data_IF_726297319143
#
_entry.id   IF_726297319143
#
_cell.length_a   1.000
_cell.length_b   1.000
_cell.length_c   1.000
_cell.angle_alpha   90.00
_cell.angle_beta   90.00
_cell.angle_gamma   90.00
#
_symmetry.space_group_name_H-M   'P 1'
#
loop_
_entity.id
_entity.type
_entity.pdbx_description
1 polymer ?
#
# COMPACT_ATOMS: atom_id res chain seq x y z
N UNK A 1 -21.80 39.56 -50.61
CA UNK A 1 -22.87 38.76 -50.26
C UNK A 1 -21.86 37.40 -49.64
N UNK A 2 -21.93 36.99 -49.01
CA UNK A 2 -22.44 35.85 -47.90
C UNK A 2 -21.53 34.65 -48.53
N UNK A 3 -20.88 33.90 -48.25
CA UNK A 3 -20.76 32.68 -47.53
C UNK A 3 -19.23 32.26 -46.60
N UNK A 4 -19.66 32.42 -45.10
CA UNK A 4 -18.88 32.30 -44.15
C UNK A 4 -19.67 31.02 -43.50
N UNK A 5 -19.10 30.05 -43.35
CA UNK A 5 -19.75 29.00 -42.31
C UNK A 5 -19.39 27.58 -42.95
N UNK A 6 -18.36 26.74 -42.45
CA UNK A 6 -18.21 25.28 -42.35
C UNK A 6 -17.17 25.01 -41.92
N UNK A 7 -16.01 25.41 -40.83
CA UNK A 7 -14.71 24.33 -40.39
C UNK A 7 -14.93 24.72 -38.27
N UNK A 8 -15.85 24.34 -38.16
CA UNK A 8 -16.29 24.13 -37.08
C UNK A 8 -16.87 23.08 -36.37
N UNK A 9 -16.32 21.62 -36.98
CA UNK A 9 -17.31 20.72 -36.42
C UNK A 9 -16.40 19.03 -36.42
N UNK A 10 -14.87 19.21 -36.87
CA UNK A 10 -14.12 17.82 -36.49
C UNK A 10 -13.54 17.40 -35.57
N UNK A 11 -12.81 18.66 -34.54
CA UNK A 11 -12.08 18.21 -33.67
C UNK A 11 -12.56 17.90 -32.62
N UNK A 12 -14.24 17.67 -32.28
CA UNK A 12 -14.73 17.14 -31.43
C UNK A 12 -15.21 15.62 -31.54
N UNK A 13 -15.08 14.70 -32.38
CA UNK A 13 -15.44 13.59 -32.51
C UNK A 13 -14.00 12.82 -31.91
N UNK A 14 -12.51 13.22 -32.36
CA UNK A 14 -11.66 12.50 -31.92
C UNK A 14 -11.25 12.72 -30.57
N UNK A 15 -11.47 14.07 -29.78
CA UNK A 15 -11.17 13.79 -28.66
C UNK A 15 -12.24 13.11 -27.89
N UNK A 16 -13.72 13.29 -28.36
CA UNK A 16 -14.68 12.03 -27.45
C UNK A 16 -14.48 11.07 -27.53
N UNK A 17 -14.44 10.75 -28.56
CA UNK A 17 -13.83 8.87 -29.32
C UNK A 17 -12.69 8.66 -28.22
N UNK A 18 -11.73 9.59 -27.66
CA UNK A 18 -10.29 9.30 -27.09
C UNK A 18 -10.51 9.22 -25.24
N UNK A 19 -11.70 10.09 -25.19
CA UNK A 19 -12.02 10.40 -23.73
C UNK A 19 -12.73 9.07 -23.37
N UNK A 20 -13.63 8.42 -24.79
CA UNK A 20 -14.74 7.26 -24.35
C UNK A 20 -13.52 6.09 -24.20
N UNK A 21 -12.78 6.00 -25.06
CA UNK A 21 -12.14 4.99 -25.16
C UNK A 21 -10.83 4.66 -23.76
N UNK A 22 -10.62 6.07 -23.60
CA UNK A 22 -9.78 6.10 -22.03
C UNK A 22 -10.73 5.51 -21.09
N UNK A 23 -11.71 6.15 -21.02
CA UNK A 23 -12.73 6.03 -19.77
C UNK A 23 -13.15 4.15 -20.34
N UNK A 24 -13.80 3.79 -21.57
CA UNK A 24 -13.65 2.12 -21.99
C UNK A 24 -12.55 1.47 -20.71
N UNK A 25 -11.09 2.04 -21.50
CA UNK A 25 -10.12 1.09 -20.89
C UNK A 25 -10.13 1.11 -19.16
N UNK A 26 -10.69 2.37 -18.37
CA UNK A 26 -10.85 2.15 -17.25
C UNK A 26 -11.93 1.54 -16.78
N UNK A 27 -12.71 0.51 -17.79
CA UNK A 27 -13.74 -0.08 -17.45
C UNK A 27 -13.55 -1.59 -17.04
N UNK A 28 -12.14 -1.87 -17.62
CA UNK A 28 -11.98 -3.14 -17.57
C UNK A 28 -11.14 -3.60 -16.54
N UNK A 29 -10.73 -2.51 -15.79
CA UNK A 29 -9.62 -2.91 -14.87
C UNK A 29 -10.42 -2.58 -13.53
N UNK A 30 -10.31 -4.08 -12.22
CA UNK A 30 -10.81 -3.69 -11.11
C UNK A 30 -10.34 -2.93 -10.38
N UNK A 31 -11.42 -2.19 -9.45
CA UNK A 31 -11.17 -1.06 -8.40
C UNK A 31 -9.03 -1.02 -7.96
N UNK A 32 -8.42 -0.19 -7.84
CA UNK A 32 -7.59 -0.36 -6.56
C UNK A 32 -7.94 -0.86 -5.20
N UNK A 33 -7.63 -2.07 -5.06
CA UNK A 33 -8.16 -2.19 -3.83
C UNK A 33 -6.93 -1.32 -2.24
N UNK A 34 -7.22 0.16 -1.83
CA UNK A 34 -6.41 0.59 -1.13
C UNK A 34 -6.46 0.03 -0.05
N UNK A 35 -5.71 -0.65 0.55
CA UNK A 35 -5.45 -0.42 1.97
C UNK A 35 -4.61 0.56 2.90
N UNK A 36 -5.45 1.28 4.30
CA UNK A 36 -5.23 2.52 4.75
C UNK A 36 -4.76 3.39 3.58
N UNK A 37 -5.68 4.28 3.25
CA UNK A 37 -5.40 4.96 2.00
C UNK A 37 -3.72 5.61 1.85
N UNK A 38 -3.76 5.61 0.73
CA UNK A 38 -2.34 6.18 0.08
C UNK A 38 -2.09 7.60 0.94
N UNK A 39 -2.35 8.55 1.46
CA UNK A 39 -1.89 9.81 2.01
C UNK A 39 -1.86 8.95 3.69
N UNK A 40 -2.70 8.33 4.20
CA UNK A 40 -2.54 8.34 5.67
C UNK A 40 -0.76 7.46 5.73
N UNK A 41 -0.48 6.78 4.90
CA UNK A 41 1.23 5.99 4.88
C UNK A 41 2.27 7.16 4.35
N UNK A 42 2.06 7.84 4.00
CA UNK A 42 2.66 8.96 3.71
C UNK A 42 2.79 10.00 4.57
N UNK A 43 2.07 10.03 5.13
CA UNK A 43 1.80 10.91 6.86
C UNK A 43 2.41 10.01 7.78
N UNK A 44 2.58 9.19 7.82
CA UNK A 44 3.37 8.07 8.74
C UNK A 44 4.75 8.18 8.42
N UNK A 45 5.13 8.14 7.44
CA UNK A 45 6.63 8.32 7.05
C UNK A 45 7.11 10.18 7.72
N UNK A 46 5.49 11.17 7.20
CA UNK A 46 6.35 12.31 7.65
C UNK A 46 6.23 12.40 9.25
N UNK A 47 5.66 11.80 9.66
CA UNK A 47 5.36 12.21 10.89
C UNK A 47 6.84 11.35 11.85
N UNK A 48 7.15 10.53 11.23
CA UNK A 48 8.24 9.60 11.94
C UNK A 48 9.78 10.18 11.38
N UNK A 49 9.77 10.85 9.94
CA UNK A 49 10.91 11.07 9.24
C UNK A 49 11.93 11.69 10.43
N UNK A 50 11.40 13.56 10.76
CA UNK A 50 12.74 13.81 11.60
C UNK A 50 13.51 13.10 12.82
N UNK A 51 12.08 12.69 13.73
CA UNK A 51 12.78 12.43 14.76
C UNK A 51 13.25 10.62 14.42
N UNK A 52 13.05 9.98 13.66
CA UNK A 52 13.57 8.16 13.84
C UNK A 52 14.04 7.98 12.23
N UNK A 53 13.36 8.22 11.55
CA UNK A 53 13.46 7.68 10.23
C UNK A 53 15.00 8.27 9.55
N UNK A 54 15.06 9.59 9.57
CA UNK A 54 16.13 10.46 9.40
C UNK A 54 17.73 10.17 10.62
N UNK A 55 17.24 9.79 11.65
CA UNK A 55 18.36 9.43 12.62
C UNK A 55 18.83 7.99 12.21
N UNK A 56 17.96 6.83 12.14
CA UNK A 56 18.76 5.39 11.43
C UNK A 56 19.41 5.88 10.39
N UNK A 57 18.43 6.63 9.01
CA UNK A 57 19.44 6.66 7.71
C UNK A 57 21.23 7.22 8.22
N UNK A 58 21.62 8.32 9.27
CA UNK A 58 22.44 8.84 9.32
C UNK A 58 23.66 8.00 10.16
N UNK A 59 22.96 7.39 10.90
CA UNK A 59 23.64 6.26 11.86
C UNK A 59 24.12 5.19 10.73
N UNK A 60 23.63 4.99 9.90
CA UNK A 60 24.40 3.86 9.06
C UNK A 60 24.61 4.30 7.78
N UNK A 61 24.56 5.92 7.97
CA UNK A 61 25.01 6.29 6.36
C UNK A 61 25.26 8.04 6.95
N UNK A 62 26.72 8.30 7.60
CA UNK A 62 27.03 9.36 8.25
C UNK A 62 27.38 10.57 7.26
N UNK A 63 27.44 10.45 6.11
CA UNK A 63 27.51 11.12 5.07
C UNK A 63 26.91 11.54 4.34
N UNK A 64 25.65 11.18 4.54
CA UNK A 64 24.80 11.76 3.88
C UNK A 64 24.21 13.11 3.84
N UNK A 65 23.89 13.29 2.45
CA UNK A 65 23.18 15.32 2.45
C UNK A 65 22.33 15.10 2.96
N UNK A 66 21.67 16.22 2.69
CA UNK A 66 20.34 17.14 3.08
C UNK A 66 19.84 16.58 1.46
N UNK A 67 20.47 17.02 0.23
CA UNK A 67 19.70 16.26 -0.81
C UNK A 67 19.98 14.73 -1.09
N UNK A 68 20.86 13.93 -0.64
CA UNK A 68 20.33 12.14 -0.07
C UNK A 68 19.63 11.71 0.75
N UNK A 69 19.17 12.60 1.78
CA UNK A 69 18.06 12.63 2.90
C UNK A 69 16.73 13.07 2.02
N UNK A 70 16.79 13.76 1.29
CA UNK A 70 15.39 14.28 0.45
C UNK A 70 15.06 13.31 -0.70
N UNK A 71 15.93 13.19 -1.16
CA UNK A 71 15.79 11.60 -1.83
C UNK A 71 15.11 10.19 -1.22
N UNK A 72 16.39 9.67 -0.03
CA UNK A 72 15.84 8.70 0.61
C UNK A 72 14.26 9.09 0.90
N UNK A 73 13.92 10.30 1.36
CA UNK A 73 12.60 10.13 1.98
C UNK A 73 11.22 9.73 0.71
N UNK A 74 11.69 10.19 -0.39
CA UNK A 74 10.78 9.50 -1.81
C UNK A 74 11.26 8.36 -1.94
N UNK A 75 12.21 7.69 -1.71
CA UNK A 75 11.84 5.93 -1.09
C UNK A 75 11.27 5.60 -0.61
N UNK A 76 11.47 5.84 0.89
CA UNK A 76 10.87 5.83 2.10
C UNK A 76 9.10 5.86 1.55
N UNK A 77 8.43 6.76 1.43
CA UNK A 77 7.63 6.93 0.72
C UNK A 77 6.94 5.60 -0.52
N UNK A 78 7.82 5.50 -1.24
CA UNK A 78 7.47 4.64 -2.45
C UNK A 78 7.29 3.02 -1.62
N UNK A 79 8.01 2.55 -0.47
CA UNK A 79 8.23 1.74 0.58
C UNK A 79 6.71 1.44 1.65
N UNK A 80 6.74 2.99 1.87
CA UNK A 80 5.07 3.01 2.63
C UNK A 80 3.88 2.21 1.87
N UNK A 81 4.04 1.88 0.44
CA UNK A 81 2.37 1.86 -0.12
C UNK A 81 2.52 0.45 -0.97
N UNK A 82 4.34 0.03 -1.05
CA UNK A 82 4.57 -1.09 -2.15
C UNK A 82 3.92 -2.49 -1.93
N UNK A 83 3.47 -2.98 -0.83
CA UNK A 83 2.69 -4.31 -0.81
C UNK A 83 1.31 -3.72 -1.63
N UNK A 84 0.87 -2.78 -2.02
CA UNK A 84 -0.53 -2.08 -2.34
C UNK A 84 0.04 -2.63 -3.55
N UNK A 85 1.16 -2.22 -4.19
CA UNK A 85 1.29 -2.35 -6.10
C UNK A 85 0.56 -3.29 -6.14
N UNK A 86 0.30 -4.45 -5.88
CA UNK A 86 -0.58 -5.41 -6.92
C UNK A 86 -1.64 -4.83 -7.58
N UNK A 87 -2.43 -3.66 -6.74
CA UNK A 87 -3.78 -3.71 -6.79
C UNK A 87 -3.58 -1.99 -8.19
N UNK A 88 -2.55 -1.88 -8.48
CA UNK A 88 -2.53 -0.90 -9.57
C UNK A 88 -1.99 -1.46 -10.54
N UNK A 89 -2.54 -0.84 -12.28
CA UNK A 89 -2.71 -1.21 -13.79
C UNK A 89 -1.25 -1.85 -13.82
N UNK A 90 -1.18 -3.15 -14.51
CA UNK A 90 -0.42 -3.80 -14.75
C UNK A 90 0.67 -4.39 -13.31
N UNK A 91 -0.21 -4.29 -12.12
CA UNK A 91 0.38 -4.93 -10.86
C UNK A 91 -0.60 -6.61 -11.33
N UNK A 92 -0.80 -7.09 -9.83
CA UNK A 92 -1.32 -8.46 -9.77
C UNK A 92 -1.49 -8.81 -8.42
N UNK A 93 -2.95 -8.65 -7.57
CA UNK A 93 -3.27 -9.31 -6.87
C UNK A 93 -2.78 -9.95 -5.94
N UNK A 94 -2.27 -11.10 -6.84
CA UNK A 94 -1.44 -12.00 -5.90
C UNK A 94 -0.29 -11.33 -5.39
N UNK A 95 0.74 -10.88 -5.70
CA UNK A 95 1.62 -9.92 -5.24
C UNK A 95 1.32 -9.04 -3.58
N UNK A 96 -0.16 -8.35 -3.86
CA UNK A 96 -0.54 -8.09 -2.62
C UNK A 96 -0.98 -8.85 -1.79
N UNK A 97 -1.69 -9.84 -2.55
CA UNK A 97 -2.09 -10.96 -1.07
C UNK A 97 -0.68 -11.71 -0.89
N UNK A 98 0.53 -12.01 -0.90
CA UNK A 98 1.31 -12.64 -0.35
C UNK A 98 1.94 -11.95 0.37
N UNK A 99 1.98 -10.05 0.29
CA UNK A 99 2.44 -9.68 0.73
C UNK A 99 1.99 -9.20 2.17
N UNK A 100 0.31 -9.32 2.13
CA UNK A 100 0.23 -9.06 3.18
C UNK A 100 -0.75 -10.02 4.16
N UNK A 101 -0.09 -11.48 3.72
CA UNK A 101 -1.02 -12.85 3.99
C UNK A 101 0.49 -13.77 4.48
N UNK A 102 1.07 -13.60 3.57
CA UNK A 102 2.26 -14.81 3.43
C UNK A 102 3.57 -14.39 3.15
N UNK A 103 3.97 -14.86 4.77
CA UNK A 103 5.58 -14.30 5.01
C UNK A 103 5.55 -13.07 4.93
N UNK A 104 4.56 -11.74 5.75
CA UNK A 104 4.39 -10.92 5.73
C UNK A 104 5.75 -9.95 6.13
N UNK A 105 6.26 -10.85 7.06
CA UNK A 105 6.82 -10.01 8.21
C UNK A 105 8.74 -10.27 7.80
N UNK A 106 8.31 -11.92 7.46
CA UNK A 106 9.79 -11.86 6.64
C UNK A 106 9.96 -11.51 5.43
N UNK A 107 8.78 -11.13 4.57
CA UNK A 107 9.36 -10.11 3.66
C UNK A 107 9.82 -8.87 3.87
N UNK A 108 9.38 -8.01 4.85
CA UNK A 108 10.25 -6.44 5.61
C UNK A 108 11.29 -7.23 5.75
N UNK A 109 11.80 -7.67 6.45
CA UNK A 109 12.82 -8.19 7.40
C UNK A 109 13.84 -8.28 5.99
N UNK A 110 13.74 -8.84 5.00
CA UNK A 110 14.40 -9.64 3.81
C UNK A 110 14.42 -7.64 3.11
N UNK A 111 13.94 -7.42 3.08
CA UNK A 111 13.94 -5.55 2.20
C UNK A 111 15.66 -4.57 3.29
N UNK A 112 14.92 -5.02 4.60
CA UNK A 112 15.88 -4.56 5.39
C UNK A 112 17.21 -5.31 5.38
N UNK A 113 17.62 -6.44 5.53
CA UNK A 113 18.51 -7.46 5.66
C UNK A 113 19.65 -6.73 4.13
N UNK A 114 18.65 -6.88 2.58
CA UNK A 114 19.18 -6.56 1.65
C UNK A 114 19.48 -5.35 1.19
N UNK A 115 19.15 -4.29 1.84
CA UNK A 115 19.46 -3.04 1.43
C UNK A 115 20.79 -2.59 1.43
N UNK A 116 21.53 -2.48 0.25
CA UNK A 116 23.09 -1.85 0.11
C UNK A 116 23.29 -0.17 0.42
N UNK A 117 22.83 0.60 -0.03
CA UNK A 117 22.39 1.72 0.14
C UNK A 117 21.66 2.74 0.68
N UNK A 118 21.73 3.82 0.47
CA UNK A 118 20.80 4.52 1.78
C UNK A 118 19.13 4.79 1.23
N UNK A 119 19.10 4.32 -0.15
CA UNK A 119 17.68 5.01 -0.71
C UNK A 119 17.13 3.29 -0.70
N UNK A 120 17.37 2.00 -0.87
CA UNK A 120 16.78 1.16 -0.82
C UNK A 120 16.95 0.59 0.70
N UNK A 121 17.61 1.27 2.13
CA UNK A 121 17.22 1.11 3.36
C UNK A 121 16.08 2.31 3.72
N UNK A 122 15.74 3.26 2.63
CA UNK A 122 14.88 4.34 3.32
C UNK A 122 13.60 3.28 2.79
N UNK A 123 13.48 3.11 2.34
CA UNK A 123 12.88 1.95 1.00
C UNK A 123 11.86 0.67 1.83
N UNK A 124 13.36 0.07 2.58
CA UNK A 124 12.88 -0.94 3.25
C UNK A 124 12.13 -0.13 4.90
N UNK A 125 12.39 0.57 5.22
CA UNK A 125 11.56 1.38 6.29
C UNK A 125 10.80 1.94 5.78
N UNK A 126 10.31 2.66 4.98
CA UNK A 126 9.16 2.51 4.22
C UNK A 126 8.00 1.38 4.26
N UNK A 127 8.55 0.26 4.07
CA UNK A 127 7.64 -0.90 4.00
C UNK A 127 7.25 -1.52 5.46
N UNK A 128 8.56 -0.99 6.72
CA UNK A 128 8.00 -1.64 7.42
C UNK A 128 7.23 -0.58 8.56
N UNK A 129 6.83 0.71 7.55
CA UNK A 129 5.78 1.96 7.84
C UNK A 129 4.77 1.09 7.52
N UNK A 130 4.00 0.68 6.30
CA UNK A 130 3.05 -0.14 5.97
C UNK A 130 2.56 -1.50 7.02
N UNK A 131 4.02 -2.37 7.04
CA UNK A 131 3.50 -3.34 7.75
C UNK A 131 2.93 -2.77 9.37
N UNK A 132 3.27 -1.54 10.23
CA UNK A 132 2.73 -1.12 11.15
C UNK A 132 1.18 -0.21 10.80
N UNK A 133 1.11 0.29 9.88
CA UNK A 133 0.12 0.68 9.24
C UNK A 133 -1.20 -0.04 9.20
N UNK A 134 -1.12 -0.80 8.43
CA UNK A 134 -2.30 -1.77 8.33
C UNK A 134 -2.33 -2.99 9.28
N UNK A 135 -1.20 -3.38 10.47
CA UNK A 135 -1.51 -4.31 11.51
C UNK A 135 -2.40 -3.22 12.43
N UNK A 136 -2.42 -2.36 13.02
CA UNK A 136 -3.15 -1.30 13.80
C UNK A 136 -4.34 -0.64 12.74
N UNK A 137 -3.63 -0.05 11.41
CA UNK A 137 -4.67 1.16 10.78
C UNK A 137 -6.21 -0.07 10.95
N UNK A 138 -6.36 -1.09 10.46
CA UNK A 138 -7.64 -2.06 10.01
C UNK A 138 -8.09 -2.56 11.13
N UNK A 139 -7.34 -2.90 12.20
CA UNK A 139 -7.76 -3.58 13.13
C UNK A 139 -8.54 -2.75 14.42
N UNK A 140 -8.25 -1.43 14.44
CA UNK A 140 -8.92 -0.17 15.21
C UNK A 140 -9.70 0.62 14.79
N UNK A 141 -9.21 1.12 13.08
CA UNK A 141 -9.58 1.90 12.70
C UNK A 141 -11.23 1.36 11.36
N UNK A 142 -10.57 0.67 10.57
CA UNK A 142 -10.93 0.36 9.24
C UNK A 142 -12.24 -0.69 9.38
N UNK A 143 -11.83 -1.26 9.59
CA UNK A 143 -12.47 -2.80 10.30
C UNK A 143 -13.81 -2.21 10.92
N UNK A 144 -13.62 -1.76 11.93
CA UNK A 144 -14.84 -1.05 12.98
C UNK A 144 -15.57 0.20 11.83
N UNK A 145 -14.87 0.90 11.42
CA UNK A 145 -15.70 2.29 10.80
C UNK A 145 -16.32 1.60 10.12
N UNK A 146 -16.38 0.55 8.81
CA UNK A 146 -17.21 -0.20 8.01
C UNK A 146 -17.84 -0.80 8.47
N UNK A 147 -18.33 -1.32 9.82
CA UNK A 147 -19.51 -1.70 10.19
C UNK A 147 -20.25 -0.76 10.36
N UNK A 148 -20.25 0.71 10.85
CA UNK A 148 -20.79 1.71 11.28
C UNK A 148 -21.60 2.34 10.24
N UNK A 149 -20.12 2.73 9.19
CA UNK A 149 -20.94 3.38 7.92
C UNK A 149 -21.77 2.61 7.26
N UNK A 150 -21.02 1.07 6.52
CA UNK A 150 -22.47 0.67 5.82
C UNK A 150 -23.17 -0.59 7.07
N UNK A 151 -24.12 -0.23 7.84
CA UNK A 151 -25.26 -1.05 7.91
C UNK A 151 -25.51 -2.37 8.15
N UNK A 152 -25.67 -2.97 6.46
CA UNK A 152 -25.84 -3.74 6.43
C UNK A 152 -24.65 -5.04 6.66
N UNK A 153 -23.56 -4.35 6.29
CA UNK A 153 -22.33 -5.24 6.55
C UNK A 153 -22.33 -5.19 7.65
N UNK A 154 -22.55 -4.64 8.57
CA UNK A 154 -22.63 -4.52 10.39
C UNK A 154 -23.13 -5.53 10.27
N UNK A 155 -24.57 -5.39 10.11
CA UNK A 155 -25.46 -6.34 10.48
C UNK A 155 -25.45 -7.73 9.89
N UNK A 156 -24.50 -8.27 9.03
CA UNK A 156 -24.37 -9.22 8.54
C UNK A 156 -23.02 -10.42 9.69
N UNK A 157 -22.00 -8.99 9.77
CA UNK A 157 -20.54 -9.84 9.95
C UNK A 157 -20.19 -9.32 11.02
N UNK A 158 -21.16 -8.69 12.09
CA UNK A 158 -20.55 -7.94 13.66
C UNK A 158 -20.15 -6.34 13.61
N UNK A 159 -19.72 -6.57 14.47
CA UNK A 159 -19.05 -4.94 14.65
C UNK A 159 -17.61 -4.62 13.97
N UNK A 160 -16.81 -5.93 13.47
CA UNK A 160 -16.21 -5.39 12.53
C UNK A 160 -16.45 -6.12 11.25
N UNK A 161 -15.67 -5.27 10.49
CA UNK A 161 -16.02 -6.06 8.97
C UNK A 161 -14.39 -5.75 8.45
N UNK A 162 -14.20 -7.19 7.77
CA UNK A 162 -12.65 -6.81 7.74
C UNK A 162 -12.87 -6.95 5.62
N UNK A 163 -11.64 -6.74 5.00
CA UNK A 163 -11.52 -6.92 3.72
C UNK A 163 -12.19 -7.44 2.96
N UNK A 164 -11.92 -8.85 3.33
CA UNK A 164 -12.75 -9.64 2.95
C UNK A 164 -13.97 -9.87 2.87
N UNK A 165 -14.81 -9.16 3.45
CA UNK A 165 -15.89 -9.39 4.31
C UNK A 165 -17.10 -8.37 3.01
N UNK A 166 -15.88 -7.19 2.85
CA UNK A 166 -16.65 -5.96 2.36
C UNK A 166 -15.74 -5.09 1.31
N UNK A 167 -14.89 -5.47 0.05
CA UNK A 167 -13.53 -4.94 -0.08
C UNK A 167 -13.86 -3.53 -0.68
N UNK A 168 -14.77 -3.35 -0.92
CA UNK A 168 -15.39 -1.76 -1.65
C UNK A 168 -15.52 -1.20 -0.65
N UNK A 169 -16.57 -1.83 0.20
CA UNK A 169 -16.84 -0.61 1.43
C UNK A 169 -15.68 -0.31 2.14
N UNK A 170 -14.96 -1.29 2.39
CA UNK A 170 -13.58 -0.98 3.10
C UNK A 170 -12.67 0.12 2.52
N UNK A 171 -12.37 -0.37 0.95
CA UNK A 171 -11.46 0.61 0.29
C UNK A 171 -12.46 2.02 -0.09
N UNK A 172 -13.39 2.12 0.53
CA UNK A 172 -14.58 3.73 0.30
C UNK A 172 -14.30 4.07 1.56
N UNK A 173 -14.18 3.64 2.53
CA UNK A 173 -13.62 3.87 4.09
C UNK A 173 -12.53 4.84 4.27
N UNK A 174 -11.45 4.24 3.78
CA UNK A 174 -10.20 4.65 3.51
C UNK A 174 -9.99 6.00 2.93
N UNK A 175 -10.46 5.56 1.54
CA UNK A 175 -10.48 6.90 0.62
C UNK A 175 -11.14 8.16 1.26
N UNK A 176 -12.48 7.38 2.33
CA UNK A 176 -13.55 9.04 2.83
C UNK A 176 -12.60 9.31 4.25
N UNK A 177 -11.45 8.64 4.70
CA UNK A 177 -10.85 8.93 5.62
C UNK A 177 -9.60 10.45 4.96
N UNK A 178 -8.62 9.30 3.97
CA UNK A 178 -7.95 10.41 3.27
C UNK A 178 -8.41 12.14 3.11
N UNK A 179 -9.81 12.22 2.40
CA UNK A 179 -10.51 13.17 2.03
C UNK A 179 -11.12 13.87 3.09
N UNK A 180 -11.44 13.22 4.48
CA UNK A 180 -11.43 14.10 5.41
C UNK A 180 -9.86 14.76 6.10
N UNK A 181 -8.94 14.17 5.80
CA UNK A 181 -8.07 14.99 6.72
C UNK A 181 -7.47 15.69 5.57
N UNK A 182 -7.63 15.70 4.58
CA UNK A 182 -7.23 17.10 3.79
C UNK A 182 -8.30 18.10 3.35
N UNK A 183 -9.56 17.75 4.21
CA UNK A 183 -10.78 18.73 4.39
C UNK A 183 -10.03 19.38 5.38
N UNK A 184 -9.72 18.79 6.68
CA UNK A 184 -9.29 19.41 7.96
C UNK A 184 -8.17 19.95 7.86
N UNK A 185 -7.19 20.03 6.60
CA UNK A 185 -5.70 20.72 6.09
C UNK A 185 -4.68 20.36 7.43
N UNK A 186 -5.47 18.60 7.56
CA UNK A 186 -3.75 17.75 8.13
C UNK A 186 -2.99 16.87 7.15
N UNK A 187 -3.15 16.66 5.92
CA UNK A 187 -2.56 16.34 5.08
C UNK A 187 -2.25 17.53 3.41
N UNK A 188 -1.07 17.22 3.59
CA UNK A 188 -0.82 17.85 2.31
C UNK A 188 -0.02 17.30 0.66
N UNK A 189 -0.73 17.06 0.10
CA UNK A 189 -0.96 15.87 -1.15
C UNK A 189 0.04 16.33 -2.38
N UNK A 190 -0.20 18.41 -2.48
CA UNK A 190 0.97 18.56 -3.43
C UNK A 190 2.22 18.72 -2.87
N UNK A 191 2.35 18.13 -1.38
CA UNK A 191 3.57 18.69 -1.00
C UNK A 191 4.53 17.17 -1.67
N UNK A 192 4.03 15.95 -1.05
CA UNK A 192 4.39 14.91 -1.17
C UNK A 192 5.10 14.71 -3.22
N UNK A 193 3.88 15.24 -3.71
CA UNK A 193 4.14 14.81 -5.30
C UNK A 193 4.86 16.21 -5.99
N UNK A 194 4.81 17.14 -5.56
CA UNK A 194 5.94 18.37 -6.35
C UNK A 194 7.25 18.73 -5.36
N UNK A 195 7.58 18.13 -4.39
CA UNK A 195 8.31 18.12 -3.88
C UNK A 195 9.69 17.48 -3.37
N UNK A 196 8.65 15.91 -2.78
CA UNK A 196 9.58 14.93 -2.59
C UNK A 196 9.59 13.83 -3.67
N UNK A 197 8.13 13.39 -4.15
CA UNK A 197 8.24 12.47 -5.27
C UNK A 197 8.45 11.23 -4.49
N UNK A 198 8.23 9.59 -5.26
CA UNK A 198 7.82 8.35 -4.61
C UNK A 198 9.36 7.72 -5.95
N UNK A 199 10.02 6.79 -5.25
CA UNK A 199 10.29 6.05 -5.50
C UNK A 199 10.16 4.51 -5.65
N UNK A 200 11.13 3.47 -6.19
CA UNK A 200 10.97 2.17 -5.94
C UNK A 200 12.53 1.75 -6.04
N UNK A 201 12.78 0.63 -4.94
CA UNK A 201 13.94 0.70 -4.63
C UNK A 201 13.83 -0.48 -5.72
N UNK A 202 13.74 -0.53 -6.80
CA UNK A 202 13.78 -2.48 -7.66
C UNK A 202 14.94 -3.54 -7.56
N UNK A 203 16.01 -3.10 -6.97
CA UNK A 203 16.56 -3.84 -7.03
C UNK A 203 16.87 -4.60 -5.10
N UNK A 204 16.36 -3.87 -4.25
CA UNK A 204 16.23 -4.64 -2.99
C UNK A 204 14.76 -5.69 -3.01
N UNK A 205 13.97 -5.30 -3.82
CA UNK A 205 12.40 -5.52 -4.21
C UNK A 205 12.52 -7.01 -4.63
N UNK A 206 13.13 -6.61 -5.40
CA UNK A 206 13.36 -8.16 -6.38
C UNK A 206 13.89 -9.25 -5.65
N UNK A 207 14.89 -8.83 -5.32
CA UNK A 207 15.97 -9.85 -4.05
C UNK A 207 15.08 -10.18 -2.83
N UNK A 208 14.17 -9.62 -2.16
CA UNK A 208 13.78 -9.57 -0.95
C UNK A 208 12.11 -10.40 -1.41
N UNK A 209 11.95 -10.20 -2.60
CA UNK A 209 10.63 -11.11 -2.89
C UNK A 209 11.10 -12.60 -3.36
N UNK A 210 11.79 -12.66 -3.91
CA UNK A 210 12.85 -14.11 -4.73
C UNK A 210 12.85 -15.00 -3.25
N UNK A 211 13.68 -14.29 -2.55
CA UNK A 211 13.93 -14.73 -1.16
C UNK A 211 12.87 -15.48 -0.14
N UNK A 212 11.76 -14.30 -0.33
CA UNK A 212 10.83 -14.83 0.82
C UNK A 212 9.87 -15.63 0.36
N UNK A 213 9.58 -15.46 -1.06
CA UNK A 213 8.32 -16.75 -1.85
C UNK A 213 8.68 -17.02 -2.85
N UNK A 214 10.27 -17.44 -2.95
CA UNK A 214 10.70 -18.79 -3.87
C UNK A 214 10.29 -18.47 -5.65
N UNK A 215 10.05 -17.05 -6.07
CA UNK A 215 9.04 -16.49 -6.93
C UNK A 215 10.27 -15.14 -7.73
N UNK A 216 10.40 -15.14 -9.10
CA UNK A 216 10.60 -14.05 -9.47
C UNK A 216 9.30 -12.91 -9.63
N UNK A 217 9.42 -11.94 -9.13
CA UNK A 217 8.61 -10.45 -9.23
C UNK A 217 7.96 -10.55 -10.72
N UNK A 218 8.88 -10.31 -11.73
CA UNK A 218 8.34 -10.55 -13.28
C UNK A 218 7.61 -11.59 -13.64
N UNK A 219 7.46 -13.25 -12.67
CA UNK A 219 6.41 -13.96 -12.87
C UNK A 219 5.23 -13.26 -12.70
N UNK A 220 5.02 -12.77 -11.49
CA UNK A 220 3.79 -12.90 -11.01
C UNK A 220 3.01 -11.28 -11.23
N UNK A 221 4.04 -10.20 -11.90
CA UNK A 221 3.48 -9.20 -12.65
C UNK A 221 3.51 -9.37 -14.00
N UNK A 222 1.94 -8.54 -14.40
CA UNK A 222 2.01 -8.87 -15.54
C UNK A 222 2.87 -8.09 -16.99
N UNK A 223 3.39 -7.04 -16.09
CA UNK A 223 4.73 -6.33 -16.73
C UNK A 223 5.68 -4.97 -15.73
N UNK A 224 6.45 -5.71 -15.32
CA UNK A 224 7.32 -5.41 -14.11
C UNK A 224 7.38 -3.64 -14.26
N UNK A 225 7.55 -3.21 -15.42
CA UNK A 225 8.34 -1.92 -15.79
C UNK A 225 7.21 -1.14 -15.90
N UNK A 226 6.02 -1.64 -16.25
CA UNK A 226 4.79 -0.90 -16.20
C UNK A 226 4.12 -1.03 -14.94
N UNK A 227 4.18 -2.03 -14.30
CA UNK A 227 3.72 -2.27 -13.11
C UNK A 227 3.74 -0.79 -12.26
N UNK A 228 5.68 -0.32 -11.97
CA UNK A 228 6.27 0.01 -10.95
C UNK A 228 5.90 1.57 -11.62
N UNK A 229 5.89 1.64 -13.04
CA UNK A 229 5.45 3.11 -13.59
C UNK A 229 4.07 3.80 -13.53
N UNK A 230 3.01 2.70 -13.29
CA UNK A 230 1.32 2.86 -12.91
C UNK A 230 1.53 3.11 -11.44
N UNK A 231 2.09 2.48 -10.69
CA UNK A 231 2.05 2.61 -9.38
C UNK A 231 2.65 3.88 -8.95
N UNK A 232 3.96 4.56 -9.19
CA UNK A 232 4.74 5.47 -8.92
C UNK A 232 3.55 7.06 -9.82
N UNK A 233 3.16 6.69 -10.71
CA UNK A 233 2.15 7.84 -11.28
C UNK A 233 0.71 7.73 -10.49
N UNK A 234 0.34 6.81 -10.31
CA UNK A 234 -1.25 6.36 -9.98
C UNK A 234 -1.15 7.61 -8.26
N UNK A 235 0.00 6.86 -7.51
CA UNK A 235 0.58 7.39 -6.23
C UNK A 235 0.43 8.88 -5.93
N UNK A 236 1.38 9.03 -6.98
CA UNK A 236 2.10 10.67 -6.52
C UNK A 236 1.18 11.49 -7.27
N UNK A 237 0.11 10.97 -8.30
CA UNK A 237 -0.37 11.81 -9.17
C UNK A 237 -1.93 11.92 -9.17
N UNK A 238 -2.66 10.83 -9.63
CA UNK A 238 -3.69 10.33 -9.40
C UNK A 238 -4.90 10.40 -8.70
N UNK A 239 -4.30 9.92 -7.48
CA UNK A 239 -4.83 9.64 -6.23
C UNK A 239 -4.78 11.20 -5.62
N UNK A 240 -3.71 11.61 -5.55
CA UNK A 240 -3.63 13.29 -4.83
C UNK A 240 -4.65 13.74 -5.54
N UNK A 241 -4.73 14.07 -6.70
CA UNK A 241 -5.62 14.89 -7.44
C UNK A 241 -7.03 14.52 -6.87
N UNK A 242 -7.28 13.05 -7.74
CA UNK A 242 -8.95 12.51 -7.30
C UNK A 242 -9.41 12.96 -6.06
N UNK A 243 -8.34 12.51 -4.43
CA UNK A 243 -9.01 12.93 -3.14
C UNK A 243 -9.53 14.56 -3.21
N UNK A 244 -8.79 15.96 -3.81
CA UNK A 244 -8.81 16.94 -4.03
C UNK A 244 -10.25 17.37 -4.29
N UNK A 245 -10.30 16.87 -5.39
CA UNK A 245 -11.85 16.52 -6.58
C UNK A 245 -12.98 15.93 -5.33
N UNK A 246 -12.73 14.99 -4.96
CA UNK A 246 -13.86 14.16 -4.00
C UNK A 246 -14.15 15.23 -2.78
N UNK A 247 -12.51 15.98 -2.15
CA UNK A 247 -13.07 17.31 -1.12
C UNK A 247 -13.69 18.51 -1.57
N UNK A 248 -13.50 18.95 -3.01
CA UNK A 248 -14.29 19.81 -3.65
C UNK A 248 -16.04 19.22 -3.55
N UNK A 249 -16.11 18.14 -4.06
CA UNK A 249 -17.86 17.65 -3.83
C UNK A 249 -18.42 17.34 -2.78
N UNK A 250 -17.67 17.14 -1.22
CA UNK A 250 -18.19 16.41 -0.59
C UNK A 250 -18.17 17.66 0.60
N UNK A 251 -17.40 19.02 0.52
CA UNK A 251 -17.03 19.93 1.33
C UNK A 251 -17.97 20.37 2.47
N UNK A 252 -19.25 21.07 1.80
CA UNK A 252 -20.49 21.56 2.71
C UNK A 252 -21.03 20.14 3.29
N UNK A 253 -21.29 18.94 3.33
CA UNK A 253 -21.80 17.69 3.57
C UNK A 253 -20.31 17.89 4.49
N UNK A 254 -19.18 17.11 4.63
CA UNK A 254 -18.59 17.03 5.56
C UNK A 254 -18.14 18.18 6.80
N UNK A 255 -18.27 19.64 6.13
CA UNK A 255 -18.48 20.48 7.30
C UNK A 255 -20.20 20.50 8.08
N UNK A 256 -20.96 20.34 7.46
CA UNK A 256 -22.32 20.35 8.22
C UNK A 256 -22.24 18.83 9.53
N UNK A 257 -21.91 17.93 8.83
CA UNK A 257 -21.07 16.92 9.74
C UNK A 257 -20.29 17.33 10.82
N UNK A 258 -19.45 17.70 10.80
CA UNK A 258 -18.21 18.06 11.49
C UNK A 258 -17.96 19.38 11.59
N UNK A 259 -18.68 20.03 12.50
CA UNK A 259 -18.51 21.88 12.61
C UNK A 259 -17.53 22.00 13.81
N UNK A 260 -17.24 20.95 14.57
CA UNK A 260 -16.26 21.34 15.42
C UNK A 260 -15.11 20.62 14.98
N UNK A 261 -14.60 20.43 13.93
CA UNK A 261 -13.15 20.51 13.25
C UNK A 261 -11.93 20.54 13.81
N UNK A 262 -11.38 20.74 15.05
CA UNK A 262 -10.31 21.89 15.61
C UNK A 262 -9.23 20.61 15.64
N UNK A 263 -8.12 21.57 15.00
CA UNK A 263 -6.71 20.82 14.20
C UNK A 263 -6.17 20.26 15.81
N UNK A 264 -6.80 20.49 17.12
CA UNK A 264 -6.42 19.88 18.61
C UNK A 264 -6.34 18.67 18.92
N UNK A 265 -6.99 18.03 18.41
CA UNK A 265 -7.33 16.50 18.44
C UNK A 265 -6.45 15.47 17.83
N UNK A 266 -5.47 16.13 16.88
CA UNK A 266 -4.14 15.19 15.86
C UNK A 266 -3.33 15.78 16.91
N UNK A 267 -2.75 14.41 17.11
CA UNK A 267 -1.31 14.85 17.71
C UNK A 267 -0.33 14.99 16.72
N UNK A 268 -0.51 14.99 15.48
CA UNK A 268 0.32 15.21 14.35
C UNK A 268 -0.17 15.44 13.28
N UNK A 269 0.05 17.45 13.29
CA UNK A 269 -0.31 18.03 12.30
C UNK A 269 1.26 18.13 11.43
N UNK A 270 1.85 17.07 11.44
CA UNK A 270 3.02 16.99 10.90
C UNK A 270 3.51 16.87 9.53
N UNK A 271 2.57 16.68 9.20
CA UNK A 271 3.15 16.06 7.03
C UNK A 271 2.72 17.43 7.07
N UNK A 272 1.58 18.53 7.18
CA UNK A 272 1.63 19.84 6.45
C UNK A 272 2.65 20.93 7.34
N UNK A 273 2.92 20.61 8.86
CA UNK A 273 3.53 21.66 9.41
C UNK A 273 5.90 21.17 8.86
N UNK A 274 5.66 20.29 8.32
CA UNK A 274 7.17 20.11 7.80
C UNK A 274 7.20 20.42 6.48
N UNK A 275 5.86 20.18 5.73
CA UNK A 275 6.04 21.02 4.33
C UNK A 275 5.85 22.11 4.49
N UNK A 276 5.44 23.34 5.27
CA UNK A 276 5.44 24.47 5.60
C UNK A 276 6.56 24.73 6.10
N UNK A 277 7.36 24.09 7.06
CA UNK A 277 8.74 24.66 7.13
C UNK A 277 9.82 24.33 6.03
N UNK A 278 9.72 23.65 5.30
CA UNK A 278 10.45 23.62 3.95
C UNK A 278 10.19 24.04 3.14
N UNK A 279 8.68 24.40 2.64
CA UNK A 279 8.78 24.85 1.85
C UNK A 279 7.57 25.91 1.17
N UNK A 280 7.45 25.97 2.67
CA UNK A 280 6.06 27.53 2.58
C UNK A 280 4.73 27.59 2.59
N UNK A 281 3.87 28.55 2.13
CA UNK A 281 2.67 28.06 2.78
C UNK A 281 2.25 28.19 1.31
N UNK A 282 2.99 27.42 0.21
CA UNK A 282 1.59 28.20 -1.23
C UNK A 282 1.19 27.09 -1.71
N UNK A 283 0.23 26.56 -1.09
CA UNK A 283 -0.43 25.36 -1.32
C UNK A 283 -1.50 25.74 -2.74
N UNK A 284 -1.54 25.28 -3.89
CA UNK A 284 -2.32 24.87 -5.06
C UNK A 284 -3.83 24.95 -4.86
N UNK A 285 -4.46 25.95 -5.03
CA UNK A 285 -5.86 25.72 -4.74
C UNK A 285 -6.20 24.78 -6.44
N UNK A 286 -7.57 24.36 -6.50
CA UNK A 286 -8.01 23.74 -7.31
C UNK A 286 -7.44 24.49 -8.31
N UNK A 287 -7.00 23.94 -9.50
CA UNK A 287 -7.21 24.91 -10.78
C UNK A 287 -8.62 24.94 -11.64
N UNK A 288 -9.31 25.79 -12.14
CA UNK A 288 -10.68 25.73 -12.82
C UNK A 288 -10.59 24.13 -14.13
N UNK A 289 -9.99 24.09 -14.22
CA UNK A 289 -10.17 22.46 -14.97
C UNK A 289 -9.93 21.66 -13.88
N UNK A 290 -9.70 21.51 -13.00
CA UNK A 290 -9.82 20.62 -11.77
C UNK A 290 -11.63 20.56 -11.02
N UNK A 291 -12.05 22.03 -11.00
CA UNK A 291 -13.76 22.43 -10.52
C UNK A 291 -14.21 22.22 -11.73
N UNK A 292 -13.88 22.04 -13.20
CA UNK A 292 -14.74 22.07 -14.37
C UNK A 292 -14.55 20.48 -14.10
N UNK A 293 -13.67 19.14 -13.94
CA UNK A 293 -13.48 17.87 -14.28
C UNK A 293 -14.03 17.44 -12.63
N UNK A 294 -14.54 18.26 -11.55
CA UNK A 294 -15.29 17.99 -10.55
C UNK A 294 -16.81 17.95 -10.75
N UNK A 295 -17.00 19.01 -11.46
CA UNK A 295 -18.54 19.31 -12.35
C UNK A 295 -19.24 18.08 -12.99
N UNK A 296 -18.37 17.93 -14.17
CA UNK A 296 -18.55 17.00 -14.92
C UNK A 296 -18.58 15.37 -14.39
N UNK A 297 -17.77 15.23 -13.46
CA UNK A 297 -17.66 13.97 -12.39
C UNK A 297 -19.38 13.72 -12.06
N UNK A 298 -20.45 14.61 -11.63
CA UNK A 298 -21.36 14.54 -11.12
C UNK A 298 -22.18 14.08 -12.00
N UNK A 299 -21.94 14.14 -13.55
CA UNK A 299 -23.06 13.58 -14.28
C UNK A 299 -22.42 12.48 -15.20
N UNK A 300 -21.45 12.04 -14.83
CA UNK A 300 -20.65 10.60 -15.02
C UNK A 300 -21.16 9.48 -14.26
N UNK A 301 -21.69 7.98 -14.91
CA UNK A 301 -22.31 6.96 -13.96
C UNK A 301 -20.67 6.65 -13.66
N UNK A 302 -21.27 6.03 -11.71
CA UNK A 302 -19.95 5.63 -11.15
C UNK A 302 -19.83 4.41 -11.89
N UNK A 303 -19.26 4.09 -12.42
CA UNK A 303 -18.62 2.26 -12.64
C UNK A 303 -17.04 2.01 -12.40
N UNK A 304 -16.69 0.83 -12.12
CA UNK A 304 -15.47 0.40 -12.02
C UNK A 304 -14.20 1.29 -10.80
N UNK A 305 -13.44 2.19 -11.17
CA UNK A 305 -12.40 2.25 -10.31
C UNK A 305 -13.14 3.90 -9.55
N UNK A 306 -14.46 4.52 -10.43
CA UNK A 306 -14.85 5.60 -10.14
C UNK A 306 -15.77 4.93 -8.79
N UNK A 307 -16.30 4.18 -8.58
CA UNK A 307 -16.82 3.75 -7.34
C UNK A 307 -16.49 3.62 -6.13
N UNK A 308 -15.05 3.57 -6.13
CA UNK A 308 -14.11 4.47 -4.47
C UNK A 308 -15.42 5.78 -4.22
N UNK A 309 -15.05 6.71 -5.06
CA UNK A 309 -15.99 8.13 -5.51
C UNK A 309 -16.87 8.56 -4.60
N UNK A 310 -17.81 7.18 -4.11
CA UNK A 310 -19.30 7.17 -3.61
C UNK A 310 -18.75 6.69 -2.47
N UNK A 311 -18.02 7.17 -1.74
CA UNK A 311 -17.81 6.76 -0.25
C UNK A 311 -18.79 7.42 0.44
N UNK A 312 -18.81 6.96 1.87
CA UNK A 312 -19.49 7.98 3.10
C UNK A 312 -18.99 8.42 3.70
N UNK A 313 -19.21 10.04 3.85
CA UNK A 313 -18.88 10.65 5.12
C UNK A 313 -18.53 10.21 6.17
N UNK A 314 -16.99 10.04 6.44
CA UNK A 314 -16.70 9.66 7.70
C UNK A 314 -17.78 10.25 8.91
N UNK A 315 -17.92 9.56 10.17
CA UNK A 315 -18.80 10.11 11.35
C UNK A 315 -18.13 10.87 12.15
N UNK A 316 -18.14 11.53 13.52
CA UNK A 316 -17.39 12.07 14.48
C UNK A 316 -16.51 10.59 15.29
N UNK A 317 -18.00 9.66 15.15
CA UNK A 317 -17.00 8.67 15.63
C UNK A 317 -16.22 7.52 15.18
N UNK A 318 -16.31 7.48 13.45
CA UNK A 318 -15.49 6.83 13.27
C UNK A 318 -14.17 7.27 12.54
N UNK A 319 -13.95 8.83 12.82
CA UNK A 319 -13.05 9.72 12.74
C UNK A 319 -12.40 10.18 13.81
N UNK A 320 -13.11 9.42 15.41
CA UNK A 320 -12.08 9.06 16.75
C UNK A 320 -11.33 7.59 16.13
N UNK A 321 -12.32 6.60 15.69
CA UNK A 321 -11.50 5.36 15.69
C UNK A 321 -10.41 5.32 14.42
N UNK A 322 -10.82 6.52 13.66
CA UNK A 322 -9.22 6.68 12.71
C UNK A 322 -8.05 7.38 13.21
N UNK A 323 -8.28 8.37 14.13
CA UNK A 323 -7.22 8.65 14.76
C UNK A 323 -6.57 7.93 15.79
N UNK A 324 -7.51 6.95 16.53
CA UNK A 324 -6.63 6.36 17.28
C UNK A 324 -5.95 5.08 16.73
N UNK A 325 -6.69 4.42 15.69
CA UNK A 325 -5.62 3.71 15.00
C UNK A 325 -3.98 4.42 14.35
N UNK A 326 -4.50 5.43 13.92
CA UNK A 326 -3.23 6.13 13.87
C UNK A 326 -2.38 6.62 14.40
N UNK A 327 -2.83 7.13 15.79
CA UNK A 327 -1.80 7.28 17.03
C UNK A 327 -1.22 5.79 17.21
N UNK A 328 -1.94 4.92 17.45
CA UNK A 328 -1.01 3.27 17.41
C UNK A 328 -0.13 2.68 16.52
N UNK A 329 -0.29 3.26 14.89
CA UNK A 329 0.60 3.04 13.88
C UNK A 329 1.49 3.80 14.74
N UNK A 330 1.85 4.83 14.62
CA UNK A 330 2.88 5.61 14.99
C UNK A 330 3.80 5.21 16.57
N UNK A 331 2.86 4.91 17.35
CA UNK A 331 3.75 4.14 18.82
C UNK A 331 4.41 2.60 17.90
N UNK A 332 3.36 2.12 17.05
CA UNK A 332 4.24 0.48 17.30
C UNK A 332 5.11 0.72 16.39
N UNK A 333 4.95 1.76 14.97
CA UNK A 333 6.46 1.96 13.90
C UNK A 333 7.42 2.39 14.87
N UNK A 334 7.52 3.63 15.39
CA UNK A 334 8.62 3.69 16.26
C UNK A 334 8.95 2.57 17.19
N UNK A 335 7.93 2.55 17.60
CA UNK A 335 8.67 0.83 18.53
C UNK A 335 9.70 0.15 17.07
N UNK A 336 9.52 -0.31 16.22
CA UNK A 336 9.93 -0.89 15.39
C UNK A 336 11.12 -0.62 14.53
N UNK A 337 11.46 0.95 14.74
CA UNK A 337 12.29 1.71 13.72
C UNK A 337 13.58 1.48 14.98
N UNK A 338 13.14 1.30 16.70
CA UNK A 338 14.22 1.67 17.26
C UNK A 338 14.78 0.16 17.66
N UNK A 339 13.91 -0.98 17.50
CA UNK A 339 14.35 -2.23 17.57
C UNK A 339 14.83 -2.39 15.66
N UNK A 340 14.82 -2.18 15.07
CA UNK A 340 15.79 -2.05 13.27
C UNK A 340 17.29 -1.07 14.05
N UNK A 341 17.16 -0.04 14.54
CA UNK A 341 18.22 0.64 14.86
C UNK A 341 18.93 -0.01 16.34
N UNK A 342 18.90 -1.01 16.83
CA UNK A 342 19.25 -1.91 17.80
C UNK A 342 19.93 -2.89 17.60
N UNK A 343 19.53 -3.47 16.31
CA UNK A 343 19.46 -4.33 16.19
C UNK A 343 18.59 -5.98 16.54
N UNK A 344 17.45 -5.36 17.33
CA UNK A 344 16.77 -6.86 17.99
C UNK A 344 15.54 -6.87 17.25
N UNK A 345 15.20 -6.25 16.12
CA UNK A 345 13.94 -6.51 14.98
C UNK A 345 13.41 -7.63 14.77
N UNK A 346 12.45 -8.15 14.90
CA UNK A 346 11.90 -9.27 15.13
C UNK A 346 10.20 -9.16 14.55
N UNK A 347 10.11 -9.26 13.49
CA UNK A 347 8.39 -9.43 12.59
C UNK A 347 8.29 -10.37 12.58
N UNK A 348 6.60 -10.26 13.02
CA UNK A 348 5.60 -11.53 12.75
C UNK A 348 4.82 -11.77 11.67
N UNK A 349 4.52 -12.97 10.74
CA UNK A 349 4.06 -13.04 9.97
C UNK A 349 2.59 -13.16 10.39
N UNK A 350 1.70 -11.56 10.36
CA UNK A 350 0.61 -10.91 10.86
C UNK A 350 -0.26 -10.73 8.85
N UNK A 351 -1.36 -10.87 9.50
CA UNK A 351 -2.41 -11.07 8.58
C UNK A 351 -2.68 -9.73 8.72
N UNK A 352 -2.29 -8.14 7.83
CA UNK A 352 -2.22 -7.37 7.66
C UNK A 352 -4.07 -6.29 7.78
N UNK A 353 -5.09 -7.19 7.60
CA UNK A 353 -6.14 -7.14 7.30
C UNK A 353 -6.91 -7.14 8.90
N UNK A 354 -6.20 -7.86 9.63
CA UNK A 354 -7.00 -8.09 11.12
C UNK A 354 -5.94 -7.68 12.21
N UNK A 355 -4.67 -7.63 11.64
CA UNK A 355 -3.38 -7.18 12.58
C UNK A 355 -2.92 -8.45 13.42
N UNK A 356 -3.15 -9.69 13.22
CA UNK A 356 -2.71 -10.57 14.14
C UNK A 356 -2.34 -11.66 13.03
N UNK A 357 -1.48 -13.03 13.57
CA UNK A 357 -1.43 -14.29 12.57
C UNK A 357 -3.10 -15.32 13.02
N UNK A 358 -2.88 -15.64 11.43
CA UNK A 358 -4.35 -16.31 11.18
C UNK A 358 -3.88 -17.58 10.52
N UNK A 359 -4.71 -18.61 11.62
CA UNK A 359 -4.01 -19.98 10.75
C UNK A 359 -5.36 -20.32 9.54
N UNK A 360 -4.79 -21.52 9.19
CA UNK A 360 -5.68 -22.30 7.85
C UNK A 360 -7.59 -22.58 8.26
N UNK A 361 -7.93 -22.08 7.19
CA UNK A 361 -9.38 -21.78 7.13
C UNK A 361 -10.27 -20.52 8.06
N UNK A 362 -9.20 -20.02 8.41
CA UNK A 362 -10.36 -18.59 9.62
C UNK A 362 -10.34 -17.55 8.49
N UNK A 363 -9.46 -16.98 7.82
CA UNK A 363 -9.15 -15.99 6.57
C UNK A 363 -9.50 -16.87 5.41
N UNK A 364 -10.40 -16.70 4.57
CA UNK A 364 -10.79 -16.68 3.28
C UNK A 364 -9.00 -16.28 2.41
N UNK A 365 -9.15 -15.23 2.19
CA UNK A 365 -7.58 -14.61 1.30
C UNK A 365 -6.53 -15.22 1.53
N UNK A 366 -5.98 -15.71 2.98
CA UNK A 366 -4.76 -16.22 3.53
C UNK A 366 -4.89 -17.33 2.52
N UNK A 367 -5.79 -18.47 2.71
CA UNK A 367 -6.09 -19.82 2.27
C UNK A 367 -5.72 -19.83 0.76
N UNK A 368 -6.44 -19.09 0.41
CA UNK A 368 -6.01 -18.24 -1.39
C UNK A 368 -4.82 -18.20 -1.59
N UNK A 369 -4.08 -16.90 -1.29
CA UNK A 369 -2.98 -16.66 -1.22
C UNK A 369 -1.98 -17.95 -1.13
N UNK A 370 -1.86 -18.85 -0.07
CA UNK A 370 -1.03 -19.99 -0.02
C UNK A 370 -1.44 -21.12 -0.59
N UNK A 371 -2.31 -21.38 -1.25
CA UNK A 371 -2.54 -22.22 -2.62
C UNK A 371 -1.89 -21.53 -3.92
N UNK A 372 -2.41 -20.34 -4.16
CA UNK A 372 -1.48 -19.42 -5.06
C UNK A 372 -0.42 -19.34 -5.56
N UNK A 373 0.37 -19.66 -4.23
CA UNK A 373 2.15 -19.21 -3.71
C UNK A 373 2.42 -21.20 -3.96
N UNK A 374 1.57 -22.08 -3.68
CA UNK A 374 2.29 -23.55 -3.88
C UNK A 374 1.99 -23.88 -5.46
N UNK A 375 0.68 -23.36 -6.01
CA UNK A 375 0.45 -23.56 -7.44
C UNK A 375 1.84 -23.09 -7.86
N UNK A 376 2.23 -21.71 -8.10
CA UNK A 376 3.09 -21.07 -8.94
C UNK A 376 4.28 -21.70 -8.72
N UNK A 377 4.88 -22.14 -6.94
CA UNK A 377 6.16 -22.74 -7.09
C UNK A 377 6.04 -24.34 -7.89
N UNK A 378 4.91 -24.65 -7.55
CA UNK A 378 4.85 -26.25 -8.70
C UNK A 378 4.87 -26.19 -9.80
N UNK A 379 4.65 -25.07 -10.28
CA UNK A 379 4.38 -24.87 -12.04
C UNK A 379 6.16 -24.60 -12.42
N UNK A 380 6.83 -24.54 -11.75
CA UNK A 380 8.06 -24.06 -11.76
C UNK A 380 9.14 -25.32 -11.03
N UNK A 381 8.58 -26.63 -10.72
CA UNK A 381 9.16 -27.65 -9.78
C UNK A 381 9.81 -27.06 -8.87
N UNK A 382 9.43 -26.20 -8.03
CA UNK A 382 9.98 -25.98 -7.05
C UNK A 382 11.56 -25.47 -6.77
N UNK A 383 11.85 -25.32 -8.36
CA UNK A 383 13.33 -24.79 -8.34
C UNK A 383 13.45 -23.58 -7.31
N UNK A 384 12.82 -22.97 -7.34
CA UNK A 384 13.91 -21.70 -6.62
C UNK A 384 12.79 -21.83 -4.87
N UNK A 385 12.65 -23.07 -4.43
CA UNK A 385 12.09 -22.78 -2.99
C UNK A 385 12.78 -22.89 -2.24
N UNK A 386 12.50 -22.04 -1.31
CA UNK A 386 13.63 -22.03 0.11
C UNK A 386 13.22 -23.30 1.00
N UNK A 387 14.19 -23.01 1.98
CA UNK A 387 13.66 -24.13 3.00
C UNK A 387 12.59 -23.84 3.74
N UNK A 388 12.49 -22.19 4.40
CA UNK A 388 11.60 -21.68 4.76
C UNK A 388 10.28 -21.74 4.30
N UNK A 389 10.18 -21.31 3.04
CA UNK A 389 8.69 -21.15 2.12
C UNK A 389 8.29 -22.69 2.32
N UNK A 390 8.94 -23.52 1.97
CA UNK A 390 9.27 -24.50 2.09
C UNK A 390 8.51 -25.50 3.75
N UNK A 391 8.85 -25.01 4.34
CA UNK A 391 8.51 -25.07 5.77
C UNK A 391 7.22 -24.62 6.00
N UNK A 392 7.04 -23.54 5.86
CA UNK A 392 5.84 -22.60 5.78
C UNK A 392 4.79 -23.12 5.21
N UNK A 393 4.52 -23.51 3.62
CA UNK A 393 3.56 -23.99 3.00
C UNK A 393 3.43 -25.14 3.69
N UNK A 394 4.57 -26.43 4.00
CA UNK A 394 4.25 -27.76 4.79
C UNK A 394 3.10 -28.05 5.96
N UNK A 395 4.11 -26.57 6.77
CA UNK A 395 3.13 -26.33 8.22
C UNK A 395 1.49 -25.72 7.87
N UNK A 396 1.30 -24.58 7.05
CA UNK A 396 0.13 -24.07 7.10
C UNK A 396 -0.79 -25.14 6.37
N UNK A 397 -0.30 -26.22 5.55
CA UNK A 397 -1.51 -27.38 4.98
C UNK A 397 -1.35 -28.48 5.93
N UNK A 398 -0.54 -28.42 7.21
CA UNK A 398 -0.34 -29.92 7.80
C UNK A 398 -1.34 -30.71 8.71
N UNK A 399 -2.69 -29.86 9.04
CA UNK A 399 -3.97 -30.79 9.39
C UNK A 399 -4.79 -30.66 7.88
N UNK A 400 -4.73 -32.16 7.40
CA UNK A 400 -5.72 -31.91 6.45
C UNK A 400 -7.50 -31.58 6.64
N UNK A 401 -7.87 -31.62 7.95
CA UNK A 401 -9.30 -31.52 8.48
C UNK A 401 -9.38 -30.32 8.81
N UNK A 402 -8.51 -29.27 8.52
CA UNK A 402 -8.49 -27.65 8.46
C UNK A 402 -9.98 -27.23 7.57
N UNK A 403 -10.39 -26.06 7.72
CA UNK A 403 -11.24 -25.82 7.21
C UNK A 403 -11.11 -24.58 5.80
N UNK A 404 -10.20 -25.15 5.47
CA UNK A 404 -9.66 -24.51 3.74
C UNK A 404 -10.94 -23.77 3.24
N UNK A 405 -9.92 -22.79 2.48
CA UNK A 405 -11.19 -22.01 1.65
C UNK A 405 -11.22 -22.83 0.19
N UNK A 406 -10.20 -23.11 -0.05
CA UNK A 406 -9.84 -23.96 -1.39
C UNK A 406 -10.38 -25.49 -1.53
N UNK A 407 -11.01 -26.07 0.02
CA UNK A 407 -12.02 -27.13 0.06
C UNK A 407 -13.18 -27.20 -0.38
N UNK A 408 -13.70 -25.41 -0.32
CA UNK A 408 -14.98 -25.51 -0.94
C UNK A 408 -15.04 -26.16 -2.73
N UNK A 409 -13.96 -26.11 -3.36
CA UNK A 409 -13.43 -26.66 -4.89
C UNK A 409 -12.53 -28.19 -4.90
N UNK A 410 -13.42 -29.13 -4.86
CA UNK A 410 -13.10 -30.28 -4.65
C UNK A 410 -11.27 -30.05 -5.83
N UNK A 411 -11.93 -30.09 -6.97
CA UNK A 411 -10.85 -30.12 -8.29
C UNK A 411 -9.65 -28.73 -7.48
N UNK A 412 -10.05 -28.36 -6.99
CA UNK A 412 -8.74 -27.22 -6.79
C UNK A 412 -8.09 -28.00 -5.20
N UNK A 413 -8.54 -28.22 -4.63
CA UNK A 413 -8.31 -29.16 -3.42
C UNK A 413 -7.44 -30.48 -3.35
N UNK A 414 -7.96 -30.92 -4.63
CA UNK A 414 -6.89 -32.18 -5.06
C UNK A 414 -5.92 -31.94 -5.69
N UNK A 415 -5.68 -31.08 -6.47
CA UNK A 415 -4.27 -30.09 -6.84
C UNK A 415 -3.01 -29.57 -5.47
N UNK A 416 -3.59 -28.56 -4.86
CA UNK A 416 -3.18 -28.49 -4.01
C UNK A 416 -2.64 -29.79 -2.88
N UNK A 417 -3.59 -30.60 -2.41
CA UNK A 417 -2.64 -32.16 -2.20
C UNK A 417 -1.78 -32.81 -3.02
N UNK A 418 -1.99 -32.78 -4.39
CA UNK A 418 -0.87 -32.82 -5.74
C UNK A 418 0.39 -31.94 -5.23
N UNK A 419 0.10 -31.26 -5.13
CA UNK A 419 1.19 -30.30 -5.28
C UNK A 419 2.49 -30.40 -3.80
N UNK A 420 1.61 -30.38 -3.00
CA UNK A 420 2.46 -30.63 -1.15
C UNK A 420 3.04 -31.84 -1.22
N UNK A 421 2.32 -33.25 -2.21
CA UNK A 421 3.38 -34.27 -2.23
C UNK A 421 4.48 -33.85 -2.91
N UNK A 422 4.57 -33.14 -4.00
CA UNK A 422 5.73 -32.71 -4.88
C UNK A 422 6.64 -31.97 -3.89
N UNK A 423 6.21 -31.31 -3.18
CA UNK A 423 7.03 -30.34 -2.42
C UNK A 423 7.39 -31.13 -0.99
N UNK A 424 6.80 -31.76 -0.51
CA UNK A 424 7.13 -32.69 0.44
C UNK A 424 9.12 -33.43 -0.09
N UNK A 425 9.42 -34.07 -1.08
CA UNK A 425 10.11 -34.52 -1.60
C UNK A 425 11.00 -33.69 -2.46
N UNK A 426 10.60 -32.13 -3.07
CA UNK A 426 11.22 -31.35 -3.65
C UNK A 426 12.37 -30.87 -2.81
N UNK A 427 13.96 -30.29 -3.66
CA UNK A 427 14.73 -30.24 -2.62
C UNK A 427 14.64 -28.48 -2.57
N UNK A 428 15.25 -27.95 -1.21
CA UNK A 428 14.79 -26.72 -0.90
C UNK A 428 16.10 -25.49 -0.93
N UNK A 429 16.10 -24.68 -1.39
CA UNK A 429 17.05 -23.92 -1.54
C UNK A 429 17.74 -23.22 -0.21
N UNK A 430 18.73 -23.04 0.14
CA UNK A 430 18.91 -22.54 1.61
C UNK A 430 18.70 -21.10 1.64
N UNK A 431 19.01 -20.39 2.54
CA UNK A 431 18.76 -18.68 2.24
C UNK A 431 20.02 -18.49 2.05
N UNK A 432 20.60 -17.77 0.85
CA UNK A 432 21.84 -17.40 0.74
C UNK A 432 21.93 -16.17 2.12
N UNK A 433 22.55 -16.12 2.92
CA UNK A 433 23.20 -14.99 4.04
C UNK A 433 23.95 -14.14 2.78
N UNK A 434 23.73 -13.18 2.88
CA UNK A 434 23.79 -12.27 2.16
C UNK A 434 24.93 -11.64 3.33
N UNK A 435 26.06 -11.80 1.88
CA UNK A 435 27.24 -11.47 3.06
C UNK A 435 27.57 -10.33 2.90
N UNK A 436 27.28 -9.36 3.89
CA UNK A 436 27.37 -8.34 4.08
C UNK A 436 28.66 -7.89 3.99
N UNK A 437 29.31 -7.38 2.90
CA UNK A 437 30.62 -7.10 2.57
C UNK A 437 31.81 -6.50 3.70
N UNK A 438 32.06 -7.28 4.76
CA UNK A 438 32.96 -6.51 5.10
C UNK A 438 34.18 -6.21 4.36
N UNK A 439 34.48 -4.78 3.90
CA UNK A 439 35.50 -4.17 3.35
C UNK A 439 36.42 -4.50 4.09
N UNK A 440 37.82 -4.95 3.31
CA UNK A 440 39.04 -5.37 4.07
C UNK A 440 39.68 -4.04 4.77
N UNK A 441 40.22 -3.92 5.99
CA UNK A 441 40.84 -2.77 6.32
C UNK A 441 41.90 -2.39 5.32
N UNK A 442 41.37 -0.81 5.12
CA UNK A 442 42.34 0.31 4.22
C UNK A 442 43.78 -0.27 4.68
N UNK A 443 44.55 -0.76 4.00
CA UNK A 443 45.98 -1.13 4.55
C UNK A 443 46.70 0.59 4.36
N UNK A 444 47.10 1.11 5.14
CA UNK A 444 47.52 2.15 5.19
C UNK A 444 49.20 2.22 4.38
N UNK A 445 49.43 3.08 3.91
CA UNK A 445 50.64 3.55 2.88
C UNK A 445 50.98 4.90 3.36
N UNK A 446 51.36 4.99 4.66
CA UNK A 446 52.40 6.11 4.55
C UNK A 446 53.66 6.08 4.00
N UNK A 447 54.43 6.92 3.58
CA UNK A 447 54.48 8.41 4.45
C UNK A 447 54.10 9.46 4.28
#
# INVERSE_FOLDING_TARGET
MAFRSATRSLCSNLECSALVFILALAFLWPPPALSYAVLSHEAIIDAAWETHIKALLLKKYPQATEEDLSRAQAYAYGGAIIQDMGYYPYGSPFFSDLTHYVRSGDFIQALLRDAQDLTEYAFALGALAHYAADNEGHRIGTNRAVAILYPGLGKKYGDTVSYEDGKLAHVKTEFGFDVLEIAKERYAPDGYHDFIGFEVARRVLDQAFRETYGLELKSVLLDEDKALNSYRRDVSKLIPKATRIAWHLKKDEIKDDIPDATKKRFLYNLSRSSYEREWGKNYKRPSAGEVFLAFLYKLIPKFGPLKVLQFRTPTPETEHMFEASFNATLTHYRKLLMETGEGTLQLENDNFDIGEKTGPGRYRLNDEAHAALLDKLAATKFAEVTSETKAELLQFFADPDAPYATKRKAKAWAKVQAELRQLKTAPAKPLTASRGGARPPATGLLP
#
